data_IF_792776826983
#
_entry.id   IF_792776826983
#
_cell.length_a   1.000
_cell.length_b   1.000
_cell.length_c   1.000
_cell.angle_alpha   90.00
_cell.angle_beta   90.00
_cell.angle_gamma   90.00
#
_symmetry.space_group_name_H-M   'P 1'
#
loop_
_entity.id
_entity.type
_entity.pdbx_description
1 polymer ?
#
# COMPACT_ATOMS: atom_id res chain seq x y z
N UNK A 1 -12.25 19.59 8.62
CA UNK A 1 -12.04 19.25 10.91
C UNK A 1 -10.90 19.56 10.22
N UNK A 2 -9.86 19.76 11.27
CA UNK A 2 -8.35 20.45 11.30
C UNK A 2 -8.09 18.87 12.74
N UNK A 3 -6.98 18.11 12.08
CA UNK A 3 -6.65 17.15 13.00
C UNK A 3 -5.40 17.68 13.82
N UNK A 4 -5.23 18.51 14.15
CA UNK A 4 -3.93 18.77 15.15
C UNK A 4 -4.74 20.33 15.78
N UNK A 5 -4.82 20.46 16.74
CA UNK A 5 -4.69 21.48 17.46
C UNK A 5 -4.46 23.19 17.52
N UNK A 6 -3.37 22.87 16.47
CA UNK A 6 -2.77 23.95 16.08
C UNK A 6 -2.98 24.26 15.14
N UNK A 7 -2.78 25.68 14.41
CA UNK A 7 -2.20 26.49 12.62
C UNK A 7 -1.81 27.84 13.22
N UNK A 8 -1.54 28.40 12.15
CA UNK A 8 -0.67 29.14 11.76
C UNK A 8 -2.05 30.48 12.21
N UNK A 9 -1.61 31.21 12.51
CA UNK A 9 -2.79 32.95 12.49
C UNK A 9 -2.89 33.10 11.28
N UNK A 10 -4.35 33.16 11.06
CA UNK A 10 -5.05 33.13 9.07
C UNK A 10 -4.42 34.82 9.22
N UNK A 11 -4.57 36.05 10.12
CA UNK A 11 -4.15 37.52 10.11
C UNK A 11 -2.48 37.59 10.20
N UNK A 12 -1.94 36.60 10.69
CA UNK A 12 -0.91 37.26 11.18
C UNK A 12 0.29 35.93 11.13
N UNK A 13 1.05 35.96 10.30
CA UNK A 13 2.20 34.68 10.13
C UNK A 13 3.40 34.62 11.17
N UNK A 14 3.08 35.77 11.69
CA UNK A 14 4.14 35.62 12.89
C UNK A 14 3.59 34.83 14.01
N UNK A 15 2.60 34.57 14.26
CA UNK A 15 1.81 33.76 15.61
C UNK A 15 1.47 32.26 14.99
N UNK A 16 1.32 31.08 16.01
CA UNK A 16 0.95 30.35 15.84
C UNK A 16 -0.38 30.02 16.73
N UNK A 17 -1.74 29.49 16.37
CA UNK A 17 -2.61 29.25 17.08
C UNK A 17 -3.06 27.59 17.97
N UNK A 18 -2.30 27.43 18.88
CA UNK A 18 -3.48 26.84 19.93
C UNK A 18 -4.43 26.51 20.37
N UNK A 19 -5.58 25.62 20.30
CA UNK A 19 -7.17 25.43 20.21
C UNK A 19 -7.37 24.53 21.28
N UNK A 20 -8.13 25.23 22.12
CA UNK A 20 -8.61 23.54 23.21
C UNK A 20 -10.25 24.42 23.84
N UNK A 21 -11.02 23.20 23.52
CA UNK A 21 -12.31 23.51 23.91
C UNK A 21 -12.47 23.27 25.23
N UNK A 22 -12.00 22.61 26.30
CA UNK A 22 -12.45 22.35 27.46
C UNK A 22 -11.44 23.45 28.53
N UNK A 23 -12.23 23.71 29.09
CA UNK A 23 -11.75 25.18 30.22
C UNK A 23 -10.38 24.57 31.19
N UNK A 24 -10.67 23.34 31.60
CA UNK A 24 -9.54 22.34 32.40
C UNK A 24 -8.58 21.86 31.39
N UNK A 25 -8.36 21.63 30.27
CA UNK A 25 -7.13 21.51 29.49
C UNK A 25 -6.23 22.92 28.65
N UNK A 26 -6.93 24.11 29.19
CA UNK A 26 -6.91 25.33 28.46
C UNK A 26 -5.87 26.07 29.91
N UNK A 27 -6.49 25.48 30.96
CA UNK A 27 -6.13 26.16 32.28
C UNK A 27 -4.68 25.36 32.27
N UNK A 28 -4.73 24.59 31.98
CA UNK A 28 -3.53 23.29 32.10
C UNK A 28 -2.39 24.09 31.21
N UNK A 29 -2.55 23.96 29.99
CA UNK A 29 -1.72 24.74 28.71
C UNK A 29 -1.36 26.41 29.39
N UNK A 30 -2.43 27.27 29.79
CA UNK A 30 -1.74 28.25 30.55
C UNK A 30 -0.92 28.31 32.06
N UNK A 31 -0.75 27.46 32.52
CA UNK A 31 -0.20 26.95 33.85
C UNK A 31 1.45 26.72 32.92
N UNK A 32 1.33 25.58 32.00
CA UNK A 32 2.48 25.33 31.33
C UNK A 32 3.31 26.43 30.94
N UNK A 33 2.68 27.09 30.19
CA UNK A 33 3.50 28.68 29.46
C UNK A 33 3.53 29.22 30.48
N UNK A 34 3.31 29.32 30.99
CA UNK A 34 3.58 30.62 32.37
C UNK A 34 4.70 30.43 33.16
N UNK A 35 4.91 28.47 33.74
CA UNK A 35 5.96 28.39 34.07
C UNK A 35 7.00 28.07 33.63
N UNK A 36 7.04 27.97 31.95
CA UNK A 36 8.33 27.96 31.15
C UNK A 36 8.55 29.56 30.76
N UNK A 37 7.95 30.66 31.11
CA UNK A 37 8.27 31.84 30.49
C UNK A 37 7.71 32.25 29.39
N UNK A 38 7.23 31.49 28.77
CA UNK A 38 6.83 31.04 26.97
C UNK A 38 5.68 32.67 26.59
N UNK A 39 6.34 33.47 25.98
CA UNK A 39 5.16 34.20 25.79
C UNK A 39 4.24 34.15 24.79
N UNK A 40 2.63 34.46 25.43
CA UNK A 40 2.05 33.55 24.59
C UNK A 40 0.68 34.96 24.65
N UNK A 41 -0.31 34.85 23.91
CA UNK A 41 -1.97 35.84 24.12
C UNK A 41 -2.79 34.82 24.52
N UNK A 42 -3.46 34.92 25.35
CA UNK A 42 -5.00 33.97 25.77
C UNK A 42 -6.20 35.13 25.15
N UNK A 43 -6.90 34.23 24.14
CA UNK A 43 -8.10 34.63 23.94
C UNK A 43 -9.44 34.03 24.13
N UNK A 44 -10.52 34.46 24.23
CA UNK A 44 -11.95 33.08 24.41
C UNK A 44 -12.83 33.51 23.75
N UNK A 45 -12.92 32.32 22.52
CA UNK A 45 -14.29 32.80 21.31
C UNK A 45 -15.00 32.29 21.47
N UNK A 46 -15.83 33.38 22.22
CA UNK A 46 -18.03 32.98 22.48
C UNK A 46 -18.40 32.67 21.05
N UNK A 47 -17.88 32.74 20.10
CA UNK A 47 -18.53 32.51 18.67
C UNK A 47 -18.15 31.04 18.05
N UNK A 48 -17.07 30.55 18.93
CA UNK A 48 -16.43 29.52 18.15
C UNK A 48 -15.58 29.75 16.42
N UNK A 49 -15.30 31.05 15.95
CA UNK A 49 -14.97 31.11 14.97
C UNK A 49 -13.86 30.13 14.50
N UNK A 50 -12.90 29.36 15.34
CA UNK A 50 -11.95 28.16 14.88
C UNK A 50 -12.30 27.16 15.44
N UNK A 51 -13.37 26.66 16.11
CA UNK A 51 -14.07 25.61 16.70
C UNK A 51 -13.54 25.32 17.58
N UNK A 52 -13.21 26.10 18.87
CA UNK A 52 -12.70 25.93 19.95
C UNK A 52 -12.54 27.47 20.47
N UNK A 53 -13.30 27.02 22.07
CA UNK A 53 -13.32 28.33 22.74
C UNK A 53 -12.13 29.50 23.36
N UNK A 54 -11.21 28.51 23.43
CA UNK A 54 -9.87 28.58 24.49
C UNK A 54 -8.26 28.99 22.97
N UNK A 55 -8.51 29.66 23.04
CA UNK A 55 -7.05 30.50 22.16
C UNK A 55 -6.00 30.81 22.62
N UNK A 56 -5.01 30.67 22.29
CA UNK A 56 -3.54 30.63 22.47
C UNK A 56 -2.89 30.97 21.76
N UNK A 57 -1.85 32.32 21.16
CA UNK A 57 -1.19 32.75 20.03
C UNK A 57 -0.01 32.86 20.67
N UNK A 58 0.52 32.15 20.06
CA UNK A 58 2.32 32.02 20.29
C UNK A 58 3.36 32.16 19.73
N UNK A 59 4.21 33.20 19.69
CA UNK A 59 4.92 33.60 18.71
C UNK A 59 5.99 32.46 18.19
N UNK A 60 6.03 32.18 16.55
CA UNK A 60 6.62 31.52 15.52
C UNK A 60 8.15 31.15 16.56
N UNK A 61 8.62 31.98 17.01
CA UNK A 61 9.82 31.89 17.58
C UNK A 61 9.78 31.39 18.88
N UNK A 62 9.03 30.83 19.99
CA UNK A 62 8.50 29.97 20.46
C UNK A 62 7.81 28.61 20.17
N UNK A 63 7.68 28.14 19.42
CA UNK A 63 6.30 27.23 18.84
C UNK A 63 7.09 25.58 19.05
N UNK A 64 8.39 25.70 18.80
CA UNK A 64 8.80 23.98 19.40
C UNK A 64 8.68 23.84 21.31
N UNK A 65 9.41 24.98 21.77
CA UNK A 65 9.05 24.90 23.22
C UNK A 65 6.95 24.60 23.73
N UNK A 66 6.53 25.70 22.97
CA UNK A 66 4.80 25.58 23.40
C UNK A 66 4.07 24.14 22.32
N UNK A 67 4.76 23.67 21.47
CA UNK A 67 4.24 22.51 21.01
C UNK A 67 4.81 21.26 21.76
N UNK A 68 5.68 21.11 22.57
CA UNK A 68 6.62 19.78 23.08
C UNK A 68 5.60 20.24 24.20
N UNK A 69 5.03 21.32 25.18
CA UNK A 69 4.19 21.33 26.58
C UNK A 69 2.45 20.93 25.85
N UNK A 70 2.03 21.41 25.04
CA UNK A 70 1.17 20.89 24.16
C UNK A 70 1.05 19.17 24.29
N UNK A 71 2.01 18.71 23.20
CA UNK A 71 2.24 17.26 23.16
C UNK A 71 2.14 16.51 24.81
N UNK A 72 2.87 17.13 25.98
CA UNK A 72 2.82 16.40 27.37
C UNK A 72 1.24 16.74 27.62
N UNK A 73 0.99 17.81 27.71
CA UNK A 73 -0.35 17.86 28.06
C UNK A 73 -1.57 16.84 27.69
N UNK A 74 -1.53 16.83 25.98
CA UNK A 74 -1.98 15.39 25.72
C UNK A 74 -1.72 14.09 26.08
N UNK A 75 -0.57 13.90 26.47
CA UNK A 75 0.20 12.48 27.13
C UNK A 75 -0.47 12.68 28.94
N UNK A 76 -1.05 13.37 29.23
CA UNK A 76 -1.15 13.58 30.68
C UNK A 76 -2.93 13.30 30.57
N UNK A 77 -3.34 13.83 29.57
CA UNK A 77 -4.65 13.57 29.52
C UNK A 77 -5.39 12.27 28.65
N UNK A 78 -4.81 11.69 28.09
CA UNK A 78 -5.04 10.64 27.52
C UNK A 78 -5.20 9.41 28.30
N UNK A 79 -6.40 8.44 28.02
CA UNK A 79 -7.02 7.44 28.95
C UNK A 79 -5.86 6.32 27.91
N UNK A 80 -5.07 5.57 28.94
CA UNK A 80 -4.40 4.33 27.90
C UNK A 80 -5.30 3.94 27.01
N UNK A 81 -5.04 3.21 26.25
CA UNK A 81 -5.87 2.55 24.91
C UNK A 81 -6.45 1.15 25.46
N UNK A 82 -5.80 0.61 26.46
CA UNK A 82 -6.09 -0.43 26.96
C UNK A 82 -6.68 -0.50 28.62
N UNK A 83 -8.25 -0.02 28.95
CA UNK A 83 -8.46 0.29 29.75
C UNK A 83 -8.03 -0.27 31.53
N UNK A 84 -8.48 -2.10 30.75
CA UNK A 84 -8.02 -2.98 32.16
C UNK A 84 -6.49 -2.74 32.63
N UNK A 85 -6.27 -2.71 33.95
CA UNK A 85 -4.47 -3.00 34.21
C UNK A 85 -4.46 -4.56 33.83
N UNK A 86 -4.83 -5.37 34.22
CA UNK A 86 -4.75 -7.09 33.61
C UNK A 86 -4.55 -6.93 32.43
N UNK A 87 -5.67 -6.75 31.29
CA UNK A 87 -5.46 -7.04 29.82
C UNK A 87 -4.39 -5.92 29.64
N UNK A 88 -4.03 -5.12 29.82
CA UNK A 88 -2.81 -4.68 29.30
C UNK A 88 -1.34 -5.08 29.96
N UNK A 89 -1.04 -5.94 31.02
CA UNK A 89 0.05 -6.65 31.49
C UNK A 89 0.30 -7.88 30.53
N UNK A 90 -0.99 -8.54 30.67
CA UNK A 90 -1.12 -10.15 29.83
C UNK A 90 -0.71 -9.97 28.04
N UNK A 91 -1.17 -8.69 27.49
CA UNK A 91 -0.67 -8.41 26.14
C UNK A 91 0.57 -7.99 26.11
N UNK A 92 1.09 -7.62 27.36
CA UNK A 92 2.90 -6.78 27.12
C UNK A 92 3.67 -8.19 27.62
N UNK A 93 3.16 -9.26 28.33
CA UNK A 93 3.52 -10.40 28.99
C UNK A 93 4.15 -11.18 27.39
N UNK A 94 2.58 -11.57 26.71
CA UNK A 94 2.73 -12.20 25.20
C UNK A 94 3.74 -11.77 24.58
N UNK A 95 3.46 -10.55 24.21
CA UNK A 95 4.27 -10.32 23.01
C UNK A 95 5.71 -10.17 23.36
N UNK A 96 5.89 -9.53 24.44
CA UNK A 96 7.56 -9.58 25.27
C UNK A 96 7.80 -10.95 25.15
N UNK A 97 7.75 -12.42 25.55
CA UNK A 97 7.72 -13.58 25.48
C UNK A 97 7.47 -14.31 23.79
N UNK A 98 6.86 -13.54 22.86
CA UNK A 98 7.31 -13.90 21.57
C UNK A 98 8.48 -12.91 20.87
N UNK A 99 8.82 -12.17 21.58
CA UNK A 99 9.65 -11.17 21.43
C UNK A 99 11.41 -11.72 21.76
N UNK A 100 11.15 -12.23 23.00
CA UNK A 100 12.29 -13.36 23.69
C UNK A 100 12.43 -14.36 22.94
N UNK A 101 11.25 -14.97 22.59
CA UNK A 101 11.60 -16.52 21.59
C UNK A 101 12.38 -16.33 20.59
N UNK A 102 12.03 -14.90 19.61
CA UNK A 102 12.65 -14.80 18.06
C UNK A 102 13.81 -14.42 18.56
N UNK A 103 14.54 -13.87 19.88
CA UNK A 103 15.70 -13.11 19.52
C UNK A 103 16.66 -14.97 20.32
N UNK A 104 15.98 -15.58 21.10
CA UNK A 104 16.87 -16.74 21.64
C UNK A 104 16.71 -17.86 20.42
N UNK A 105 15.52 -17.61 18.93
CA UNK A 105 15.70 -18.20 17.88
C UNK A 105 16.47 -18.17 17.02
N UNK A 106 16.94 -16.88 16.99
CA UNK A 106 18.20 -15.65 16.78
C UNK A 106 19.39 -16.03 16.60
N UNK A 107 19.67 -15.91 17.97
CA UNK A 107 20.77 -16.15 18.72
C UNK A 107 20.75 -18.06 18.76
N UNK A 108 20.28 -18.74 19.03
CA UNK A 108 20.79 -20.44 19.28
C UNK A 108 21.21 -21.06 18.38
N UNK A 109 20.79 -20.77 16.99
CA UNK A 109 21.14 -21.18 15.63
C UNK A 109 22.02 -20.43 15.01
N UNK A 110 23.04 -20.64 14.31
CA UNK A 110 23.78 -20.67 12.94
C UNK A 110 22.87 -20.93 12.12
N UNK A 111 22.56 -19.44 11.21
CA UNK A 111 20.97 -19.67 10.61
C UNK A 111 21.00 -20.58 9.51
N UNK A 112 20.24 -21.59 10.15
CA UNK A 112 20.04 -23.07 8.85
C UNK A 112 18.99 -22.45 7.40
N UNK A 113 18.91 -21.05 7.29
CA UNK A 113 18.65 -20.54 6.16
C UNK A 113 19.86 -20.41 5.10
N UNK A 114 21.16 -20.60 5.42
CA UNK A 114 22.23 -20.75 4.91
C UNK A 114 22.83 -22.16 4.74
N UNK A 115 22.76 -22.90 5.22
CA UNK A 115 23.44 -24.17 5.37
C UNK A 115 22.14 -25.49 5.01
N UNK A 116 22.12 -25.77 3.23
CA UNK A 116 21.20 -26.46 3.10
C UNK A 116 22.56 -27.23 3.14
N UNK A 117 22.36 -28.54 3.44
CA UNK A 117 23.62 -29.75 3.57
C UNK A 117 23.65 -29.96 1.73
N UNK A 118 24.62 -30.60 1.40
CA UNK A 118 25.05 -31.78 0.33
C UNK A 118 23.86 -32.17 -0.20
N UNK A 119 22.69 -32.89 0.98
CA UNK A 119 21.80 -33.49 0.40
C UNK A 119 20.43 -33.08 1.21
N UNK A 120 19.93 -31.77 1.31
CA UNK A 120 19.05 -31.00 1.51
C UNK A 120 18.15 -30.99 0.31
N UNK A 121 17.21 -30.91 -0.08
CA UNK A 121 16.07 -30.35 -0.67
C UNK A 121 15.82 -29.38 -1.12
N UNK A 122 15.90 -28.51 -0.25
CA UNK A 122 15.74 -27.17 0.00
C UNK A 122 16.51 -26.09 -1.06
N UNK A 123 15.94 -25.15 -1.66
CA UNK A 123 16.13 -24.42 -2.65
C UNK A 123 15.97 -22.85 -2.22
N UNK A 124 16.66 -21.87 -2.56
CA UNK A 124 16.01 -20.55 -2.61
C UNK A 124 16.17 -19.78 -3.87
N UNK A 125 15.19 -19.31 -4.39
CA UNK A 125 15.37 -18.41 -5.66
C UNK A 125 14.66 -17.07 -5.12
N UNK A 126 15.58 -16.20 -5.68
CA UNK A 126 15.78 -14.46 -5.98
C UNK A 126 15.09 -14.06 -7.17
N UNK A 127 14.09 -13.75 -7.10
CA UNK A 127 13.17 -13.44 -8.01
C UNK A 127 12.34 -12.20 -8.33
N UNK A 128 12.54 -12.02 -9.64
CA UNK A 128 12.07 -10.59 -10.47
C UNK A 128 10.98 -10.66 -11.51
N UNK A 129 10.08 -10.28 -11.75
CA UNK A 129 9.10 -10.53 -12.87
C UNK A 129 8.90 -8.91 -13.35
N UNK A 130 8.80 -8.36 -14.80
CA UNK A 130 8.26 -7.97 -15.72
C UNK A 130 6.62 -8.10 -15.96
N UNK A 131 5.69 -7.39 -15.10
CA UNK A 131 4.29 -7.26 -15.79
C UNK A 131 4.31 -6.83 -17.03
N UNK A 132 4.06 -7.01 -18.08
CA UNK A 132 3.26 -7.09 -19.64
C UNK A 132 2.38 -6.78 -19.80
N UNK A 133 1.23 -6.04 -20.00
CA UNK A 133 0.15 -5.76 -20.89
C UNK A 133 -0.43 -7.01 -21.79
N UNK A 134 -0.32 -7.93 -21.72
CA UNK A 134 -0.27 -9.20 -22.93
C UNK A 134 -1.76 -8.99 -23.18
N UNK A 135 -2.46 -8.13 -24.05
CA UNK A 135 -3.93 -8.59 -24.34
C UNK A 135 -4.02 -9.90 -24.70
N UNK A 136 -3.46 -10.78 -25.26
CA UNK A 136 -3.21 -12.49 -25.71
C UNK A 136 -3.98 -13.41 -24.38
N UNK A 137 -3.29 -12.77 -23.34
CA UNK A 137 -3.41 -13.54 -21.90
C UNK A 137 -4.57 -12.40 -21.10
N UNK A 138 -5.58 -11.66 -21.49
CA UNK A 138 -6.43 -11.02 -20.77
C UNK A 138 -5.82 -10.17 -20.09
N UNK A 139 -5.28 -8.93 -20.51
CA UNK A 139 -4.64 -8.07 -19.69
C UNK A 139 -4.75 -6.79 -20.58
N UNK A 140 -6.44 -6.90 -21.07
CA UNK A 140 -6.46 -5.72 -21.99
C UNK A 140 -7.32 -4.49 -20.94
N UNK A 141 -7.24 -3.29 -21.93
CA UNK A 141 -7.54 -2.19 -21.60
C UNK A 141 -9.05 -2.28 -20.57
N UNK A 142 -9.91 -1.85 -20.13
CA UNK A 142 -11.19 -1.74 -19.53
C UNK A 142 -12.27 -0.93 -19.55
N UNK A 143 -12.92 -0.45 -19.91
CA UNK A 143 -13.89 0.46 -20.29
C UNK A 143 -15.30 0.39 -19.02
N UNK A 144 -15.22 1.01 -18.38
CA UNK A 144 -16.92 1.74 -17.41
C UNK A 144 -17.38 2.89 -17.87
N UNK A 145 -18.76 2.68 -18.40
CA UNK A 145 -19.26 4.10 -18.15
C UNK A 145 -20.65 4.09 -17.59
N UNK A 146 -21.07 4.84 -17.04
CA UNK A 146 -21.89 5.13 -16.22
C UNK A 146 -22.57 6.86 -16.52
N UNK A 147 -23.73 6.94 -16.60
CA UNK A 147 -24.09 8.23 -16.72
C UNK A 147 -23.82 9.11 -17.29
N UNK A 148 -22.86 9.17 -18.90
CA UNK A 148 -22.53 9.89 -19.46
C UNK A 148 -20.83 10.36 -19.08
N UNK A 149 -20.57 9.46 -18.17
CA UNK A 149 -18.93 9.39 -17.52
C UNK A 149 -18.68 7.83 -18.11
N UNK A 150 -17.53 7.69 -19.57
CA UNK A 150 -16.78 6.49 -19.73
C UNK A 150 -15.57 6.94 -19.33
N UNK A 151 -15.00 5.57 -18.91
CA UNK A 151 -13.21 5.79 -18.39
C UNK A 151 -12.62 4.21 -18.58
N UNK A 152 -12.10 5.04 -19.32
CA UNK A 152 -11.00 3.10 -19.80
C UNK A 152 -9.52 2.83 -19.22
N UNK A 153 -9.05 1.86 -18.25
CA UNK A 153 -8.37 1.48 -17.38
C UNK A 153 -7.16 1.17 -18.10
N UNK A 154 -6.04 1.31 -18.13
CA UNK A 154 -5.34 1.19 -19.22
C UNK A 154 -3.92 0.19 -18.55
N UNK A 155 -3.86 -0.99 -18.24
CA UNK A 155 -2.50 -1.36 -17.67
C UNK A 155 -1.24 -1.11 -18.00
N UNK A 156 -0.10 -0.84 -17.46
CA UNK A 156 0.80 -0.32 -17.70
C UNK A 156 1.80 -1.42 -17.08
N UNK A 157 2.81 -0.79 -17.69
CA UNK A 157 4.21 -2.28 -17.16
C UNK A 157 4.44 -1.79 -16.17
N UNK A 158 4.06 -3.09 -15.22
CA UNK A 158 4.43 -3.02 -13.66
C UNK A 158 5.83 -3.86 -13.56
N UNK A 159 5.72 -4.77 -11.74
CA UNK A 159 6.97 -5.29 -11.57
C UNK A 159 7.07 -6.30 -10.33
N UNK A 160 7.17 -7.35 -10.26
CA UNK A 160 7.21 -8.16 -8.49
C UNK A 160 8.57 -8.38 -8.51
N UNK A 161 9.09 -8.18 -6.93
CA UNK A 161 10.23 -8.81 -6.90
C UNK A 161 9.87 -9.56 -5.50
N UNK A 162 10.69 -10.35 -5.00
CA UNK A 162 10.78 -11.08 -4.35
C UNK A 162 11.73 -12.60 -3.82
N UNK A 163 11.27 -13.37 -3.01
CA UNK A 163 12.00 -14.77 -2.58
C UNK A 163 11.11 -15.73 -2.36
N UNK A 164 11.57 -16.87 -2.67
CA UNK A 164 10.79 -18.19 -2.84
C UNK A 164 11.59 -18.56 -2.04
N UNK A 165 10.81 -20.06 -1.56
CA UNK A 165 12.12 -21.07 -0.50
C UNK A 165 10.96 -22.42 -1.76
N UNK A 166 12.37 -23.40 -2.00
CA UNK A 166 11.78 -24.42 -2.69
C UNK A 166 11.70 -25.68 -2.21
N UNK A 167 10.66 -26.66 -2.16
CA UNK A 167 11.02 -27.69 -1.85
C UNK A 167 11.25 -29.07 -2.62
N UNK A 168 12.51 -29.59 -2.75
CA UNK A 168 12.26 -30.71 -4.19
C UNK A 168 12.25 -32.16 -3.33
N UNK A 169 10.71 -32.59 -3.90
CA UNK A 169 9.97 -33.83 -3.68
C UNK A 169 10.98 -35.05 -4.43
N UNK A 170 10.63 -34.68 -5.11
CA UNK A 170 11.75 -35.73 -6.33
C UNK A 170 12.48 -34.79 -7.19
N UNK A 171 13.15 -35.81 -8.40
CA UNK A 171 13.80 -35.42 -9.63
C UNK A 171 12.83 -34.48 -10.02
N UNK A 172 11.58 -34.50 -10.12
CA UNK A 172 10.52 -34.21 -11.13
C UNK A 172 9.88 -32.78 -10.58
N UNK A 173 9.39 -33.24 -9.43
CA UNK A 173 8.41 -32.24 -8.73
C UNK A 173 9.20 -31.60 -7.37
N UNK A 174 8.85 -30.22 -7.54
CA UNK A 174 8.98 -29.05 -6.87
C UNK A 174 8.01 -28.33 -6.27
N UNK A 175 8.03 -28.23 -4.80
CA UNK A 175 7.22 -27.16 -4.30
C UNK A 175 7.21 -26.01 -3.96
N UNK A 176 7.04 -24.85 -4.39
CA UNK A 176 7.72 -23.36 -4.10
C UNK A 176 6.67 -22.49 -3.45
N UNK A 177 6.82 -21.77 -2.44
CA UNK A 177 6.40 -20.96 -1.36
C UNK A 177 7.38 -19.74 -1.22
N UNK A 178 6.63 -18.49 -0.79
CA UNK A 178 7.57 -17.00 -0.66
C UNK A 178 6.89 -16.02 -0.62
N UNK A 179 7.24 -15.24 -0.19
CA UNK A 179 7.22 -13.47 -0.52
C UNK A 179 7.48 -12.93 -1.44
N UNK A 180 6.49 -12.62 -2.22
CA UNK A 180 6.53 -11.40 -3.21
C UNK A 180 6.00 -10.00 -3.09
N UNK A 181 6.77 -9.27 -3.40
CA UNK A 181 5.91 -7.66 -3.41
C UNK A 181 5.97 -7.13 -4.77
N UNK A 182 4.70 -6.29 -5.65
CA UNK A 182 4.76 -6.20 -6.24
C UNK A 182 3.83 -4.87 -6.50
N UNK A 183 3.99 -4.27 -7.47
CA UNK A 183 3.41 -2.90 -7.87
C UNK A 183 2.52 -2.95 -9.61
N UNK A 184 1.46 -2.94 -9.82
CA UNK A 184 0.56 -2.77 -10.83
C UNK A 184 0.78 -0.87 -11.17
N UNK A 185 0.41 -0.67 -12.46
CA UNK A 185 0.45 0.64 -12.99
C UNK A 185 -0.73 0.50 -14.02
N UNK A 186 -1.14 1.76 -14.01
CA UNK A 186 -2.39 2.27 -15.01
C UNK A 186 -2.93 3.34 -15.21
N UNK A 187 -2.77 3.59 -16.34
CA UNK A 187 -3.25 4.94 -16.94
C UNK A 187 -4.65 4.74 -17.35
N UNK A 188 -5.39 5.77 -17.26
CA UNK A 188 -6.92 5.95 -17.33
C UNK A 188 -7.23 7.12 -17.47
N UNK A 189 -7.69 6.90 -19.12
CA UNK A 189 -8.73 8.21 -20.03
C UNK A 189 -9.91 8.07 -19.41
N UNK A 190 -10.40 9.41 -19.25
CA UNK A 190 -11.71 9.85 -18.56
C UNK A 190 -12.54 10.77 -19.31
N UNK A 191 -13.94 10.29 -20.22
CA UNK A 191 -14.27 10.56 -20.80
C UNK A 191 -15.67 10.94 -20.65
N UNK A 192 -16.29 12.48 -20.33
CA UNK A 192 -17.62 12.89 -19.62
C UNK A 192 -18.40 13.26 -20.65
N UNK A 193 -19.16 12.91 -20.97
CA UNK A 193 -20.54 13.44 -22.17
C UNK A 193 -21.96 13.73 -21.34
N UNK A 194 -22.56 14.51 -21.71
CA UNK A 194 -23.61 15.15 -21.23
C UNK A 194 -24.23 15.94 -22.74
N UNK A 195 -25.07 15.52 -22.81
CA UNK A 195 -26.34 15.83 -24.23
C UNK A 195 -26.75 17.55 -23.56
N UNK A 196 -27.66 17.21 -22.46
CA UNK A 196 -28.65 18.67 -21.74
C UNK A 196 -27.64 19.46 -21.64
N UNK A 197 -26.48 19.57 -21.47
CA UNK A 197 -25.27 20.75 -21.47
C UNK A 197 -24.47 21.09 -22.37
N UNK A 198 -24.76 20.24 -23.25
CA UNK A 198 -23.52 19.96 -24.44
C UNK A 198 -21.84 20.06 -24.21
N UNK A 199 -21.56 19.06 -23.01
CA UNK A 199 -20.79 18.92 -22.44
C UNK A 199 -19.77 17.98 -23.15
N UNK A 200 -18.87 17.88 -23.59
CA UNK A 200 -17.57 16.73 -24.31
C UNK A 200 -16.69 16.96 -23.39
N UNK A 201 -16.09 16.22 -23.36
CA UNK A 201 -14.41 16.90 -22.17
C UNK A 201 -13.83 15.14 -22.12
N UNK A 202 -12.67 15.48 -22.23
CA UNK A 202 -11.59 14.36 -22.09
C UNK A 202 -10.17 14.34 -21.12
N UNK A 203 -10.49 13.63 -20.56
CA UNK A 203 -8.74 13.51 -19.65
C UNK A 203 -7.97 12.98 -19.07
N UNK A 204 -6.78 12.62 -18.89
CA UNK A 204 -6.09 11.34 -19.12
C UNK A 204 -5.46 11.53 -17.65
N UNK A 205 -5.30 10.47 -16.55
CA UNK A 205 -4.22 10.42 -15.39
C UNK A 205 -3.29 9.54 -16.26
N UNK A 206 -2.25 9.58 -16.68
CA UNK A 206 -1.26 9.25 -16.91
C UNK A 206 -0.29 7.93 -15.91
N UNK A 207 -0.83 8.01 -14.81
CA UNK A 207 -0.07 7.03 -13.66
C UNK A 207 -0.85 6.78 -12.28
N UNK A 208 -1.42 5.58 -12.08
CA UNK A 208 -1.84 5.32 -11.26
C UNK A 208 -1.25 3.83 -10.69
N UNK A 209 -0.93 4.09 -9.58
CA UNK A 209 0.34 2.98 -8.95
C UNK A 209 -0.80 2.21 -8.08
N UNK A 210 -0.28 0.81 -7.78
CA UNK A 210 -0.82 -0.18 -6.83
C UNK A 210 0.15 -0.79 -6.43
N UNK A 211 0.02 -1.30 -4.72
CA UNK A 211 0.96 -2.10 -4.83
C UNK A 211 0.84 -3.25 -3.26
N UNK A 212 1.20 -4.06 -3.28
CA UNK A 212 0.88 -4.88 -2.45
C UNK A 212 1.82 -6.63 -2.72
N UNK A 213 1.48 -7.45 -1.76
CA UNK A 213 2.23 -8.84 -1.29
C UNK A 213 1.37 -9.41 -1.81
N UNK A 214 2.48 -10.84 -2.58
CA UNK A 214 1.76 -12.10 -3.03
C UNK A 214 2.70 -13.27 -2.05
N UNK A 215 1.99 -14.32 -1.26
CA UNK A 215 2.25 -15.59 -1.19
C UNK A 215 2.01 -16.90 -2.48
N UNK A 216 2.77 -17.06 -3.32
CA UNK A 216 2.34 -18.08 -4.10
C UNK A 216 2.55 -19.66 -3.11
N UNK A 217 1.99 -19.78 -3.64
CA UNK A 217 2.03 -21.97 -3.55
C UNK A 217 2.25 -22.44 -5.58
N UNK A 218 3.14 -22.63 -5.14
CA UNK A 218 3.57 -23.36 -6.69
C UNK A 218 4.09 -25.12 -6.79
N UNK A 219 3.56 -25.79 -7.39
CA UNK A 219 3.75 -27.07 -7.50
C UNK A 219 4.17 -26.85 -9.13
N UNK A 220 5.93 -27.05 -9.34
CA UNK A 220 6.81 -27.13 -10.63
C UNK A 220 7.06 -28.84 -10.92
N UNK A 221 6.76 -28.96 -12.11
CA UNK A 221 7.24 -30.15 -12.65
C UNK A 221 9.15 -29.70 -13.89
N UNK A 222 10.03 -30.53 -13.62
CA UNK A 222 10.63 -30.07 -14.59
C UNK A 222 11.20 -31.48 -15.62
N UNK A 223 11.61 -30.71 -16.88
CA UNK A 223 11.86 -32.10 -17.82
C UNK A 223 13.36 -31.95 -18.30
N UNK A 224 14.49 -32.97 -18.34
CA UNK A 224 15.49 -32.57 -18.29
C UNK A 224 15.68 -32.48 -20.12
N UNK A 225 16.69 -31.10 -20.52
CA UNK A 225 16.95 -31.13 -21.72
C UNK A 225 18.71 -31.98 -22.23
N UNK A 226 19.60 -31.70 -20.70
CA UNK A 226 20.58 -32.78 -20.62
C UNK A 226 21.57 -31.06 -20.11
N UNK A 227 22.83 -31.70 -19.98
CA UNK A 227 23.82 -30.01 -19.60
C UNK A 227 23.76 -29.84 -18.61
N UNK A 228 22.09 -30.08 -17.62
CA UNK A 228 21.89 -29.90 -16.14
C UNK A 228 20.61 -28.51 -16.75
N UNK A 229 20.63 -28.04 -18.10
CA UNK A 229 19.34 -27.75 -18.33
C UNK A 229 17.97 -28.07 -17.94
N UNK A 230 16.95 -27.76 -18.03
CA UNK A 230 15.68 -28.34 -17.76
C UNK A 230 14.42 -26.98 -18.36
N UNK A 231 13.45 -27.92 -19.30
CA UNK A 231 12.52 -27.14 -18.92
C UNK A 231 11.26 -27.27 -17.86
N UNK A 232 10.87 -26.23 -17.19
CA UNK A 232 10.34 -26.05 -16.05
C UNK A 232 8.89 -25.17 -16.61
N UNK A 233 7.27 -25.99 -15.66
CA UNK A 233 6.14 -25.82 -16.16
C UNK A 233 5.64 -25.82 -14.69
N UNK A 234 5.08 -24.71 -14.08
CA UNK A 234 4.71 -24.58 -12.53
C UNK A 234 2.70 -24.15 -12.59
N UNK A 235 2.62 -24.47 -11.51
CA UNK A 235 0.66 -24.10 -11.92
C UNK A 235 0.57 -24.17 -10.02
N UNK A 236 -0.15 -23.10 -9.37
CA UNK A 236 -0.19 -22.91 -8.79
C UNK A 236 -1.42 -21.86 -8.13
N UNK A 237 -1.50 -21.28 -6.86
CA UNK A 237 -2.75 -20.21 -6.53
C UNK A 237 -1.58 -19.51 -5.32
N UNK A 238 -2.09 -18.57 -5.60
CA UNK A 238 -1.43 -16.94 -4.67
C UNK A 238 -2.24 -16.57 -3.72
N UNK A 239 -1.83 -16.18 -2.49
CA UNK A 239 -2.44 -15.04 -1.63
C UNK A 239 -2.01 -13.52 -2.12
N UNK A 240 -2.90 -13.36 -2.69
CA UNK A 240 -2.54 -11.21 -2.79
C UNK A 240 -2.94 -10.38 -1.90
N UNK A 241 -1.95 -9.95 -1.23
CA UNK A 241 -2.33 -8.91 0.18
C UNK A 241 -2.37 -7.32 -0.33
N UNK A 242 -3.12 -6.22 -0.19
CA UNK A 242 -3.43 -4.94 -1.06
C UNK A 242 -3.65 -4.31 0.71
N UNK A 243 -2.05 -3.46 0.88
CA UNK A 243 -1.82 -2.99 2.33
C UNK A 243 -2.95 -1.60 2.05
N UNK A 244 -2.99 -0.97 1.38
CA UNK A 244 -3.36 0.69 1.15
C UNK A 244 -4.53 0.45 0.01
N UNK A 245 -5.16 1.22 -0.56
CA UNK A 245 -5.87 1.81 -1.82
C UNK A 245 -4.86 2.41 -1.88
N UNK A 246 -5.28 3.01 -4.25
CA UNK A 246 -4.35 3.82 -4.52
C UNK A 246 -5.39 5.05 -4.61
N UNK A 247 -5.04 6.33 -4.59
CA UNK A 247 -5.83 6.59 -5.97
C UNK A 247 -5.11 8.49 -5.69
N UNK A 248 -5.48 8.79 -6.91
CA UNK A 248 -5.15 10.09 -8.30
C UNK A 248 -6.04 10.68 -8.43
N UNK A 249 -5.82 12.28 -7.95
CA UNK A 249 -6.82 13.39 -8.28
C UNK A 249 -5.53 14.30 -9.25
N UNK A 250 -6.91 14.69 -10.21
CA UNK A 250 -6.21 16.37 -11.69
C UNK A 250 -7.29 16.95 -11.81
N UNK A 251 -6.59 18.10 -11.81
CA UNK A 251 -7.39 19.43 -12.11
C UNK A 251 -7.32 19.92 -13.00
N UNK A 252 -8.49 20.01 -13.69
CA UNK A 252 -8.34 20.42 -15.29
C UNK A 252 -8.94 21.85 -15.69
N UNK A 253 -8.35 23.21 -15.74
CA UNK A 253 -9.58 24.24 -16.13
C UNK A 253 -9.59 24.14 -17.61
N UNK A 254 -11.03 24.22 -18.01
CA UNK A 254 -11.25 24.31 -19.29
C UNK A 254 -12.44 25.59 -19.89
N UNK A 255 -12.77 25.68 -21.15
CA UNK A 255 -13.89 26.58 -21.32
C UNK A 255 -15.36 26.15 -20.38
N UNK A 256 -15.38 25.41 -19.46
CA UNK A 256 -16.61 25.07 -18.63
C UNK A 256 -16.14 25.52 -17.22
N UNK A 257 -15.07 25.77 -17.37
CA UNK A 257 -14.51 25.66 -16.08
C UNK A 257 -13.73 25.00 -15.07
N UNK A 258 -13.11 24.83 -13.83
CA UNK A 258 -12.41 23.90 -13.20
C UNK A 258 -13.02 22.99 -12.71
N UNK A 259 -12.13 21.77 -13.15
CA UNK A 259 -12.91 20.63 -13.29
C UNK A 259 -11.45 19.42 -12.33
N UNK A 260 -12.24 18.40 -11.62
CA UNK A 260 -11.72 17.91 -10.62
C UNK A 260 -11.75 16.21 -11.25
N UNK A 261 -10.70 15.53 -11.23
CA UNK A 261 -10.93 14.16 -11.68
C UNK A 261 -10.48 13.46 -10.86
N UNK A 262 -10.93 12.46 -9.85
CA UNK A 262 -10.62 11.81 -8.92
C UNK A 262 -10.69 10.64 -9.72
N UNK A 263 -9.69 9.39 -9.71
CA UNK A 263 -9.70 8.04 -9.44
C UNK A 263 -9.31 6.96 -8.42
N UNK A 264 -9.84 6.24 -8.17
CA UNK A 264 -9.58 5.34 -6.89
C UNK A 264 -9.58 3.92 -7.27
N UNK A 265 -8.49 3.31 -6.98
CA UNK A 265 -8.32 1.93 -6.89
C UNK A 265 -8.12 1.41 -5.84
N UNK A 266 -9.45 0.00 -4.93
CA UNK A 266 -9.36 -0.24 -4.27
C UNK A 266 -9.45 -1.74 -3.96
N UNK A 267 -9.21 -1.81 -2.80
CA UNK A 267 -9.09 -3.57 -2.48
C UNK A 267 -11.40 -3.60 -1.92
N UNK A 268 -11.34 -5.31 -3.13
CA UNK A 268 -12.75 -5.68 -2.39
C UNK A 268 -12.62 -6.49 -1.68
N UNK A 269 -11.82 -7.30 -1.53
CA UNK A 269 -11.44 -8.33 0.05
C UNK A 269 -9.89 -7.71 0.33
N UNK A 270 -9.76 -8.12 1.78
CA UNK A 270 -8.80 -8.46 2.22
C UNK A 270 -7.92 -9.11 1.64
N UNK A 271 -8.29 -10.53 1.40
CA UNK A 271 -7.24 -11.18 0.87
C UNK A 271 -7.39 -11.94 -0.50
N UNK A 272 -6.94 -11.98 -1.97
CA UNK A 272 -7.49 -12.67 -2.98
C UNK A 272 -6.47 -13.49 -3.64
N UNK A 273 -7.28 -14.70 -3.93
CA UNK A 273 -6.86 -15.66 -4.52
C UNK A 273 -6.29 -15.87 -6.31
N UNK A 274 -5.30 -15.48 -6.24
CA UNK A 274 -4.99 -15.85 -7.99
C UNK A 274 -4.43 -17.34 -8.24
N UNK A 275 -5.21 -17.83 -9.00
CA UNK A 275 -4.72 -18.97 -9.96
C UNK A 275 -3.38 -18.42 -10.42
N UNK A 276 -2.08 -18.75 -10.43
CA UNK A 276 -0.63 -18.94 -11.30
C UNK A 276 0.07 -19.88 -12.10
N UNK A 277 0.18 -19.05 -13.71
CA UNK A 277 0.73 -20.74 -13.81
C UNK A 277 2.34 -20.10 -14.81
N UNK A 278 3.51 -20.83 -14.55
CA UNK A 278 4.81 -20.34 -15.12
C UNK A 278 5.37 -21.75 -16.00
N UNK A 279 6.10 -20.93 -16.92
CA UNK A 279 6.94 -21.83 -18.01
C UNK A 279 7.89 -21.41 -18.16
N UNK A 280 9.26 -22.31 -18.36
CA UNK A 280 10.56 -21.98 -19.20
C UNK A 280 11.38 -22.75 -19.02
N UNK A 281 12.62 -22.25 -18.86
CA UNK A 281 13.52 -22.83 -19.36
C UNK A 281 14.81 -22.47 -17.82
N UNK A 282 15.18 -23.50 -17.29
CA UNK A 282 16.28 -23.49 -16.07
C UNK A 282 17.46 -24.46 -16.21
N UNK A 283 18.51 -23.57 -15.45
CA UNK A 283 19.88 -24.15 -15.20
C UNK A 283 19.70 -24.34 -13.72
N UNK A 284 19.90 -25.86 -13.53
CA UNK A 284 20.47 -25.83 -12.26
C UNK A 284 21.52 -25.52 -11.30
N UNK A 285 21.58 -24.86 -10.14
CA UNK A 285 22.45 -24.33 -9.44
C UNK A 285 23.27 -25.52 -9.42
N UNK A 286 24.56 -25.08 -9.08
CA UNK A 286 25.93 -26.63 -8.87
C UNK A 286 26.57 -25.67 -7.11
N UNK A 287 27.05 -26.11 -6.51
CA UNK A 287 27.48 -25.75 -4.86
C UNK A 287 28.25 -24.83 -4.74
N UNK A 288 28.95 -24.14 -5.77
CA UNK A 288 29.19 -22.58 -6.13
C UNK A 288 29.11 -22.00 -7.43
N UNK A 289 28.28 -22.30 -8.19
CA UNK A 289 27.80 -21.24 -8.97
C UNK A 289 26.14 -21.44 -8.97
N UNK A 290 25.29 -20.11 -8.81
CA UNK A 290 24.29 -20.01 -8.58
C UNK A 290 23.65 -20.06 -9.92
N UNK A 291 22.28 -21.37 -10.22
CA UNK A 291 21.50 -21.43 -11.65
C UNK A 291 20.41 -20.40 -11.63
N UNK A 292 19.74 -20.63 -12.79
CA UNK A 292 18.84 -19.40 -13.49
C UNK A 292 17.30 -20.17 -14.09
N UNK A 293 16.75 -19.05 -14.43
CA UNK A 293 15.72 -19.85 -14.47
C UNK A 293 14.76 -18.05 -15.57
N UNK A 294 14.98 -18.34 -16.92
CA UNK A 294 13.94 -17.32 -17.36
C UNK A 294 13.02 -18.34 -18.25
N UNK A 295 11.44 -17.48 -17.77
CA UNK A 295 10.32 -17.43 -18.32
C UNK A 295 9.32 -16.79 -18.59
N UNK A 296 7.97 -17.29 -18.96
CA UNK A 296 6.97 -16.66 -18.95
C UNK A 296 5.65 -17.03 -18.05
N UNK A 297 5.13 -15.91 -16.60
CA UNK A 297 4.10 -16.01 -16.15
C UNK A 297 2.92 -15.67 -16.45
N UNK A 298 1.78 -16.17 -15.69
CA UNK A 298 0.50 -15.47 -15.96
C UNK A 298 -0.20 -15.76 -14.32
N UNK A 299 -0.93 -14.96 -14.11
CA UNK A 299 -1.70 -14.93 -12.85
C UNK A 299 -2.87 -13.89 -12.86
N UNK A 300 -3.77 -14.26 -12.59
CA UNK A 300 -5.42 -13.86 -12.59
C UNK A 300 -6.57 -14.28 -11.02
N UNK A 301 -6.99 -13.33 -10.71
CA UNK A 301 -7.29 -13.77 -9.10
C UNK A 301 -8.77 -14.77 -9.50
N UNK A 302 -9.43 -14.73 -8.61
CA UNK A 302 -10.47 -15.99 -8.91
C UNK A 302 -11.52 -14.68 -8.06
N UNK A 303 -12.48 -14.23 -9.08
CA UNK A 303 -13.12 -13.23 -8.74
C UNK A 303 -12.69 -11.93 -9.00
N UNK A 304 -13.47 -11.00 -8.56
CA UNK A 304 -13.73 -9.90 -8.13
C UNK A 304 -12.75 -9.41 -7.07
N UNK A 305 -11.18 -8.78 -7.22
CA UNK A 305 -10.67 -8.39 -6.20
C UNK A 305 -10.05 -7.07 -6.33
N UNK A 306 -10.35 -6.12 -6.79
CA UNK A 306 -10.13 -5.21 -7.45
C UNK A 306 -11.42 -4.27 -7.86
N UNK A 307 -11.55 -3.47 -6.95
CA UNK A 307 -12.92 -2.48 -6.28
C UNK A 307 -12.49 -0.77 -7.23
N UNK A 308 -12.96 -0.42 -8.37
CA UNK A 308 -12.72 1.37 -8.72
C UNK A 308 -13.61 1.74 -8.45
N UNK A 309 -13.37 3.20 -8.35
CA UNK A 309 -14.42 3.83 -8.66
C UNK A 309 -13.51 5.66 -9.36
N UNK A 310 -14.59 6.48 -9.62
CA UNK A 310 -13.43 7.32 -11.00
C UNK A 310 -15.13 8.43 -11.10
N UNK A 311 -14.38 9.69 -10.43
CA UNK A 311 -15.34 10.79 -10.55
C UNK A 311 -14.34 12.01 -11.44
N UNK A 312 -15.56 12.69 -11.71
CA UNK A 312 -15.70 13.53 -12.43
C UNK A 312 -16.72 14.92 -11.67
N UNK A 313 -15.89 16.01 -10.95
CA UNK A 313 -16.08 16.93 -10.20
C UNK A 313 -16.27 17.99 -10.89
N UNK A 314 -17.00 19.17 -10.87
CA UNK A 314 -17.66 20.19 -11.19
C UNK A 314 -18.13 20.92 -10.77
N UNK A 315 -18.12 22.57 -10.77
CA UNK A 315 -18.86 23.24 -9.72
C UNK A 315 -20.37 22.81 -9.80
N UNK A 316 -20.76 22.62 -10.70
CA UNK A 316 -22.20 22.14 -11.18
C UNK A 316 -22.71 20.69 -11.05
N UNK A 317 -21.80 19.74 -10.95
CA UNK A 317 -22.13 18.20 -11.08
C UNK A 317 -21.10 17.46 -10.67
N UNK A 318 -21.42 16.51 -10.00
CA UNK A 318 -20.82 15.44 -9.54
C UNK A 318 -21.22 13.82 -10.10
N UNK A 319 -20.58 13.49 -10.86
CA UNK A 319 -20.74 11.77 -11.36
C UNK A 319 -19.34 11.09 -11.12
N UNK A 320 -20.17 10.11 -10.46
CA UNK A 320 -19.27 8.83 -9.99
C UNK A 320 -19.51 7.35 -10.44
N UNK A 321 -18.34 6.67 -11.18
CA UNK A 321 -18.47 5.60 -12.15
C UNK A 321 -17.72 4.62 -10.85
N UNK A 322 -18.63 3.42 -11.16
CA UNK A 322 -17.79 1.94 -10.48
C UNK A 322 -17.67 0.88 -10.94
N UNK A 323 -17.05 -0.03 -10.69
CA UNK A 323 -16.62 -0.99 -10.93
C UNK A 323 -15.59 -1.95 -10.82
N UNK A 324 -15.23 -3.10 -11.17
CA UNK A 324 -14.36 -4.42 -10.97
C UNK A 324 -13.06 -4.67 -11.89
N UNK A 325 -11.88 -4.41 -11.59
CA UNK A 325 -10.96 -4.42 -12.46
C UNK A 325 -10.56 -5.81 -12.48
N UNK A 326 -10.17 -6.41 -13.42
CA UNK A 326 -9.40 -7.72 -13.47
C UNK A 326 -8.00 -7.02 -13.15
N UNK A 327 -7.65 -8.35 -12.56
CA UNK A 327 -6.49 -8.48 -11.40
C UNK A 327 -5.18 -9.10 -12.23
N UNK A 328 -5.71 -9.31 -13.98
CA UNK A 328 -4.48 -10.43 -14.73
C UNK A 328 -3.23 -9.57 -14.79
N UNK A 329 -2.07 -10.22 -14.55
CA UNK A 329 -0.81 -10.27 -14.92
C UNK A 329 -0.01 -11.21 -15.65
N UNK A 330 0.78 -10.69 -16.26
CA UNK A 330 1.65 -11.66 -17.38
C UNK A 330 2.84 -10.90 -17.57
N UNK A 331 3.89 -11.75 -17.95
CA UNK A 331 5.43 -10.97 -18.68
C UNK A 331 6.37 -12.01 -18.26
N UNK A 332 7.57 -11.22 -18.15
CA UNK A 332 8.79 -11.95 -17.93
C UNK A 332 8.93 -12.67 -16.57
N UNK A 333 9.65 -13.36 -16.24
CA UNK A 333 10.05 -14.09 -14.76
C UNK A 333 11.69 -14.29 -14.95
N UNK A 334 12.38 -13.75 -13.83
CA UNK A 334 13.98 -14.10 -13.69
C UNK A 334 14.13 -14.71 -12.76
N UNK A 335 14.92 -15.56 -12.20
CA UNK A 335 14.73 -16.17 -11.12
C UNK A 335 16.46 -16.28 -11.20
N UNK A 336 17.04 -16.12 -9.98
CA UNK A 336 18.72 -16.57 -9.26
C UNK A 336 17.73 -17.76 -8.56
N UNK A 337 18.38 -19.08 -8.61
CA UNK A 337 18.90 -20.21 -7.98
C UNK A 337 20.02 -20.43 -7.13
N UNK A 338 19.51 -20.58 -5.82
CA UNK A 338 20.33 -20.76 -4.62
C UNK A 338 20.43 -22.19 -4.04
N UNK A 339 21.51 -22.67 -3.73
CA UNK A 339 21.11 -23.90 -3.45
C UNK A 339 22.39 -24.25 -2.43
#
# INVERSE_FOLDING_TARGET
MRWTNYFIHPGDNRYYVFSFKEKSHSDMYLDALSHKSIPFEHSVDDELEYGAKYLFGVPRTHFSEALRENNLLHAKIRSPFIPSRILRWTILIITGTFLALAILGAMSHKAYGQYVGDNDNWELAVQTRLITPLQIVGAEPQEFSTDGLSAIWIPKIGQEFGVRMQYRLNKNWTLGTGVLWYRKNYSVEINYFNDTLAITTSDTIHLLRSVGYKIPFMAETRVPLGLGYFVTSAVGLGLELMPSDAFVNGSTSGDYGERDYEVYLGRFRWVSIPLMAELGIEKEPKKDVPGWYIGLFWSRALGNSIWIEQVVNANNYRVVGKGFLNSTASGIELRILLK
#
